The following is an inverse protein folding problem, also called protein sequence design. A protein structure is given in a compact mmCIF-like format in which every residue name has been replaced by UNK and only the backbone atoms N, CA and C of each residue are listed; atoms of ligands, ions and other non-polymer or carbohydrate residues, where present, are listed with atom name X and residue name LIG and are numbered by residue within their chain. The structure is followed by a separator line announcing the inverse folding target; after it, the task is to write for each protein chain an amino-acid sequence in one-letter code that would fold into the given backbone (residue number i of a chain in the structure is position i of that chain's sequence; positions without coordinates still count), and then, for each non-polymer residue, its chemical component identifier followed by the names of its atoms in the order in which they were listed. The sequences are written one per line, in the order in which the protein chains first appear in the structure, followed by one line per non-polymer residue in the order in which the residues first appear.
data_IF_163905256523
#
_entry.id   IF_163905256523
#
_cell.length_a   1.000
_cell.length_b   1.000
_cell.length_c   1.000
_cell.angle_alpha   90.00
_cell.angle_beta   90.00
_cell.angle_gamma   90.00
#
_symmetry.space_group_name_H-M   'P 1'
#
loop_
_entity.id
_entity.type
_entity.pdbx_description
1 polymer ?
#
# COMPACT_ATOMS: atom_id res chain seq x y z
N UNK A 1 -25.89 -9.23 1.00
CA UNK A 1 -26.07 -7.99 1.99
C UNK A 1 -25.14 -6.83 1.46
N UNK A 2 -24.58 -6.47 1.15
CA UNK A 2 -24.32 -5.32 1.16
C UNK A 2 -23.85 -4.64 2.80
N UNK A 3 -22.91 -4.50 3.03
CA UNK A 3 -22.73 -4.04 4.11
C UNK A 3 -22.76 -2.23 4.46
N UNK A 4 -23.92 -1.41 5.24
CA UNK A 4 -24.21 -0.47 5.45
C UNK A 4 -22.12 0.46 5.82
N UNK A 5 -21.91 -0.46 6.87
CA UNK A 5 -20.90 -0.43 7.44
C UNK A 5 -19.69 -0.49 7.50
N UNK A 6 -18.06 -0.24 7.30
CA UNK A 6 -16.85 -0.95 7.22
C UNK A 6 -16.16 -0.82 8.67
N UNK A 7 -15.80 -1.90 9.17
CA UNK A 7 -14.65 -1.85 10.23
C UNK A 7 -13.20 -1.55 10.11
N UNK A 8 -12.86 -0.96 10.62
CA UNK A 8 -11.52 -0.20 10.73
C UNK A 8 -10.73 -0.65 11.83
N UNK A 9 -9.85 -1.55 12.21
CA UNK A 9 -8.95 -1.94 13.20
C UNK A 9 -6.81 -1.54 12.80
N UNK A 10 -6.19 -1.43 13.88
CA UNK A 10 -5.19 -1.16 13.37
C UNK A 10 -4.48 -2.32 14.43
N UNK A 11 -3.80 -3.20 13.58
CA UNK A 11 -2.54 -4.14 13.96
C UNK A 11 -1.24 -3.58 14.20
N UNK A 12 -0.16 -4.26 14.79
CA UNK A 12 1.12 -3.85 14.40
C UNK A 12 1.77 -5.23 14.06
N UNK A 13 2.69 -4.66 13.01
CA UNK A 13 3.96 -5.34 12.53
C UNK A 13 4.21 -5.70 13.78
N UNK A 14 5.09 -6.91 13.66
CA UNK A 14 5.20 -7.64 15.20
C UNK A 14 7.18 -7.57 15.41
N UNK A 15 7.58 -7.61 14.07
CA UNK A 15 9.32 -7.03 13.73
C UNK A 15 9.32 -5.88 14.14
N UNK A 16 8.97 -4.90 13.54
CA UNK A 16 9.10 -3.32 13.19
C UNK A 16 7.93 -2.82 13.64
N UNK A 17 6.95 -3.21 14.76
CA UNK A 17 6.39 -2.37 15.40
C UNK A 17 5.44 -1.37 14.59
N UNK A 18 5.34 -1.24 13.29
CA UNK A 18 4.82 -0.24 12.00
C UNK A 18 2.80 -1.24 12.02
N UNK A 19 2.26 0.50 12.06
CA UNK A 19 1.21 -0.46 11.84
C UNK A 19 0.16 -1.05 10.37
N UNK A 20 -0.77 -1.88 10.72
CA UNK A 20 -1.16 -2.62 9.97
C UNK A 20 -2.95 -2.53 9.78
N UNK A 21 -3.52 -1.31 9.02
CA UNK A 21 -4.63 -1.29 8.93
C UNK A 21 -5.74 -1.65 8.29
N UNK A 22 -6.62 -2.10 8.71
CA UNK A 22 -7.22 -3.52 8.24
C UNK A 22 -8.79 -3.11 8.02
N UNK A 23 -9.33 -3.29 6.71
CA UNK A 23 -10.74 -2.89 6.37
C UNK A 23 -11.64 -4.18 6.77
N UNK A 24 -12.57 -4.08 7.16
CA UNK A 24 -13.18 -5.44 6.77
C UNK A 24 -15.28 -5.22 6.93
N UNK A 25 -16.00 -6.33 6.77
CA UNK A 25 -17.20 -6.26 6.76
C UNK A 25 -17.69 -6.66 7.68
N UNK A 26 -18.37 -5.15 8.36
CA UNK A 26 -18.92 -4.77 9.94
C UNK A 26 -20.76 -5.08 9.70
N UNK A 27 -20.92 -4.32 10.96
CA UNK A 27 -22.58 -4.39 11.60
C UNK A 27 -22.48 -2.98 12.35
N UNK A 28 -23.41 -2.39 12.43
CA UNK A 28 -23.34 -1.25 13.40
C UNK A 28 -22.98 -1.59 14.76
N UNK A 29 -22.22 -0.46 15.71
CA UNK A 29 -22.76 -0.99 17.19
C UNK A 29 -23.78 -1.32 17.58
N UNK A 30 -24.35 -1.84 18.10
CA UNK A 30 -26.19 -2.14 18.80
C UNK A 30 -26.10 -1.34 20.05
N UNK A 31 -24.86 -1.24 21.35
CA UNK A 31 -25.34 -0.22 22.50
C UNK A 31 -26.20 0.51 22.04
N UNK A 32 -27.54 1.05 22.71
CA UNK A 32 -28.25 2.47 23.25
C UNK A 32 -27.21 3.40 23.36
N UNK A 33 -25.94 3.94 23.94
CA UNK A 33 -25.15 4.35 24.93
C UNK A 33 -23.97 5.27 23.47
N UNK A 34 -24.04 4.53 22.35
CA UNK A 34 -22.89 5.24 21.50
C UNK A 34 -23.66 6.10 20.34
N UNK A 35 -24.25 6.88 20.78
CA UNK A 35 -24.54 8.19 19.59
C UNK A 35 -24.14 8.39 18.78
N UNK A 36 -22.56 8.44 18.74
CA UNK A 36 -21.27 8.78 17.52
C UNK A 36 -20.78 7.81 17.57
N UNK A 37 -20.66 6.85 16.82
CA UNK A 37 -19.84 5.87 16.92
C UNK A 37 -18.45 6.15 16.63
N UNK A 38 -16.88 6.04 16.80
CA UNK A 38 -15.74 6.15 16.48
C UNK A 38 -15.46 5.92 15.31
N UNK A 39 -15.38 7.13 14.52
CA UNK A 39 -14.87 7.49 13.57
C UNK A 39 -13.88 7.57 13.11
N UNK A 40 -13.06 7.27 11.87
CA UNK A 40 -11.93 6.94 11.50
C UNK A 40 -11.28 7.97 10.43
N UNK A 41 -10.68 8.99 11.40
CA UNK A 41 -9.61 10.06 10.37
C UNK A 41 -9.06 9.21 8.94
N UNK A 42 -8.91 10.13 7.81
CA UNK A 42 -8.48 9.84 6.45
C UNK A 42 -7.08 9.75 6.72
N UNK A 43 -6.16 10.97 7.06
CA UNK A 43 -4.77 10.61 7.74
C UNK A 43 -4.65 10.57 8.75
N UNK A 44 -5.03 9.85 9.99
CA UNK A 44 -4.67 10.28 11.58
C UNK A 44 -4.31 11.16 11.87
N UNK A 45 -4.91 12.71 11.67
CA UNK A 45 -3.92 14.18 11.93
C UNK A 45 -2.50 14.14 11.23
N UNK A 46 -2.38 13.47 10.39
CA UNK A 46 -0.88 13.73 10.00
C UNK A 46 -0.75 13.88 8.62
N UNK A 47 -1.61 14.95 8.09
CA UNK A 47 -2.09 15.33 6.69
C UNK A 47 -0.46 15.69 6.57
N UNK A 48 -0.02 16.86 7.57
CA UNK A 48 1.52 17.60 7.31
C UNK A 48 2.50 16.81 6.90
N UNK A 49 2.73 15.45 7.23
CA UNK A 49 3.63 14.32 7.32
C UNK A 49 3.54 13.90 5.90
N UNK A 50 2.53 13.89 6.08
CA UNK A 50 2.10 12.50 4.47
C UNK A 50 2.16 13.88 3.20
N UNK A 51 1.82 14.97 3.57
CA UNK A 51 2.32 15.72 2.34
C UNK A 51 3.65 16.39 2.11
N UNK A 52 4.16 16.55 2.81
CA UNK A 52 5.52 16.94 3.39
C UNK A 52 6.49 15.34 2.64
N UNK A 53 6.13 14.63 2.04
CA UNK A 53 6.51 13.38 1.53
C UNK A 53 6.65 13.56 0.25
N UNK A 54 5.23 13.90 -0.47
CA UNK A 54 5.04 14.25 -1.97
C UNK A 54 5.61 15.50 -2.34
N UNK A 55 5.47 16.44 -1.45
CA UNK A 55 6.34 17.75 -1.64
C UNK A 55 7.70 17.40 -1.79
N UNK A 56 8.65 16.80 -1.11
CA UNK A 56 9.67 16.51 -1.24
C UNK A 56 10.12 16.00 -2.62
N UNK A 57 9.29 15.20 -2.71
CA UNK A 57 9.44 14.17 -4.08
C UNK A 57 9.50 14.95 -5.16
N UNK A 58 8.15 15.99 -5.27
CA UNK A 58 8.24 16.89 -6.18
C UNK A 58 9.29 18.02 -6.56
N UNK A 59 9.62 18.06 -5.79
CA UNK A 59 10.98 19.45 -5.47
C UNK A 59 11.83 18.65 -6.29
N UNK A 60 12.78 17.79 -5.34
CA UNK A 60 13.34 16.97 -5.74
C UNK A 60 13.76 16.08 -7.01
N UNK A 61 13.31 15.54 -6.85
CA UNK A 61 13.09 14.38 -8.61
C UNK A 61 12.41 15.48 -9.63
N UNK A 62 11.41 16.11 -9.81
CA UNK A 62 11.05 17.22 -11.17
C UNK A 62 12.05 18.44 -10.60
N UNK A 63 13.03 18.91 -10.04
CA UNK A 63 14.36 19.84 -10.09
C UNK A 63 13.88 21.10 -9.91
N UNK A 64 12.71 21.23 -9.05
CA UNK A 64 11.99 22.48 -8.67
C UNK A 64 13.12 23.27 -7.94
N UNK A 65 13.30 24.56 -8.32
CA UNK A 65 14.50 25.46 -7.95
C UNK A 65 14.64 25.70 -6.13
N UNK A 66 15.88 24.81 -5.73
CA UNK A 66 15.57 24.52 -4.91
C UNK A 66 15.38 25.25 -3.17
N UNK A 67 15.76 26.61 -3.44
CA UNK A 67 16.56 27.75 -2.30
C UNK A 67 14.99 28.00 -2.40
N UNK A 68 14.30 28.61 -3.28
CA UNK A 68 13.41 29.22 -2.75
C UNK A 68 11.99 28.20 -2.37
N UNK A 69 12.13 27.15 -3.11
CA UNK A 69 10.52 26.57 -2.60
C UNK A 69 11.11 26.18 -0.86
N UNK A 70 12.31 25.58 -0.53
CA UNK A 70 12.78 25.34 0.90
C UNK A 70 12.64 26.46 2.11
N UNK A 71 13.11 28.05 1.28
CA UNK A 71 13.02 29.33 2.69
C UNK A 71 11.48 29.94 2.06
N UNK A 72 11.07 29.69 1.15
CA UNK A 72 9.84 30.76 1.35
C UNK A 72 8.59 29.73 1.21
N UNK A 73 8.41 28.36 -0.06
CA UNK A 73 7.15 28.10 -0.38
C UNK A 73 7.08 27.19 0.97
N UNK A 74 8.13 26.26 1.46
CA UNK A 74 7.58 25.45 2.40
C UNK A 74 7.19 25.65 4.07
N UNK A 75 7.87 27.05 4.22
CA UNK A 75 7.67 27.12 5.53
C UNK A 75 5.72 28.03 5.47
N UNK A 76 5.77 28.75 4.37
CA UNK A 76 4.09 28.66 4.29
C UNK A 76 3.36 27.95 3.97
N UNK A 77 3.79 27.07 3.14
CA UNK A 77 2.42 25.91 2.71
C UNK A 77 2.16 24.95 4.31
N UNK A 78 3.83 24.76 5.15
CA UNK A 78 3.16 24.00 6.58
C UNK A 78 2.43 24.21 7.37
N UNK A 79 2.30 25.73 8.07
CA UNK A 79 1.11 25.72 8.84
C UNK A 79 -0.35 25.72 7.68
N UNK A 80 -0.68 25.62 6.37
CA UNK A 80 -1.58 25.85 5.92
C UNK A 80 -2.31 23.99 5.49
N UNK A 81 -0.93 23.32 5.52
CA UNK A 81 -1.33 21.78 5.62
C UNK A 81 -2.13 20.87 7.03
N UNK A 82 -1.28 22.29 8.47
CA UNK A 82 -2.17 22.01 9.51
C UNK A 82 -3.28 22.27 9.66
N UNK A 83 -3.70 23.95 8.75
CA UNK A 83 -5.20 24.20 9.22
C UNK A 83 -6.10 23.51 7.86
N UNK A 84 -5.60 22.97 7.15
CA UNK A 84 -6.09 22.50 5.90
C UNK A 84 -7.70 21.23 6.53
N UNK A 85 -8.45 21.86 5.81
CA UNK A 85 -9.74 20.57 6.31
C UNK A 85 -9.62 19.42 6.54
N UNK A 86 -9.02 18.94 5.37
CA UNK A 86 -8.70 17.38 4.97
C UNK A 86 -7.97 16.89 6.24
N UNK A 87 -7.40 17.46 7.28
CA UNK A 87 -6.61 16.76 8.64
C UNK A 87 -8.21 16.88 9.48
N UNK A 88 -9.08 17.14 9.37
CA UNK A 88 -10.21 16.58 10.11
C UNK A 88 -11.31 15.63 9.14
N UNK A 89 -11.06 15.36 7.93
CA UNK A 89 -11.37 14.42 7.22
C UNK A 89 -11.73 12.95 7.54
N UNK A 90 -13.43 12.57 8.03
CA UNK A 90 -13.43 11.13 8.29
C UNK A 90 -13.59 10.53 7.26
N UNK A 91 -13.15 9.21 7.07
CA UNK A 91 -13.55 8.05 6.23
C UNK A 91 -15.08 7.66 6.18
N UNK A 92 -15.40 8.13 4.81
CA UNK A 92 -17.32 7.77 5.18
C UNK A 92 -17.62 6.42 5.30
N UNK A 93 -18.40 5.83 5.74
CA UNK A 93 -19.01 4.43 6.50
C UNK A 93 -17.91 3.61 7.14
N UNK A 94 -16.45 4.43 7.35
CA UNK A 94 -15.68 3.56 8.20
C UNK A 94 -15.91 3.88 10.25
N UNK A 95 -16.01 2.85 10.62
CA UNK A 95 -15.96 2.53 11.78
C UNK A 95 -14.84 2.21 12.72
N UNK A 96 -13.99 2.72 14.00
CA UNK A 96 -12.92 2.47 14.82
C UNK A 96 -13.73 0.77 15.14
N UNK A 97 -13.35 -0.37 15.37
CA UNK A 97 -13.80 -1.40 15.88
C UNK A 97 -14.70 -1.98 15.91
N UNK A 98 -15.50 -1.78 14.81
CA UNK A 98 -16.99 -2.12 14.94
C UNK A 98 -17.13 -3.72 14.73
N UNK A 99 -18.26 -3.90 15.61
CA UNK A 99 -18.62 -5.81 15.44
C UNK A 99 -18.20 -6.15 13.73
N UNK A 100 -17.74 -6.97 13.46
CA UNK A 100 -17.24 -8.06 12.53
C UNK A 100 -18.09 -8.51 12.11
N UNK A 101 -18.89 -8.25 10.95
CA UNK A 101 -19.96 -8.99 10.50
C UNK A 101 -19.50 -10.65 10.13
N UNK A 102 -20.75 -10.99 10.67
CA UNK A 102 -20.36 -13.23 10.45
C UNK A 102 -20.86 -12.86 8.84
N UNK A 103 -19.49 -13.29 8.19
CA UNK A 103 -20.12 -14.08 6.94
C UNK A 103 -21.56 -15.25 7.10
N UNK A 104 -21.64 -15.17 5.55
CA UNK A 104 -22.62 -16.30 5.54
C UNK A 104 -22.87 -17.50 6.24
N UNK A 105 -23.37 -18.76 6.44
CA UNK A 105 -23.14 -20.15 6.76
C UNK A 105 -22.06 -20.76 5.91
N UNK A 106 -20.93 -21.18 6.79
CA UNK A 106 -20.09 -21.77 6.01
C UNK A 106 -19.65 -21.21 4.49
N UNK A 107 -19.36 -19.77 4.56
CA UNK A 107 -18.34 -19.00 4.00
C UNK A 107 -17.57 -17.79 4.60
N UNK A 108 -16.35 -17.79 4.06
CA UNK A 108 -15.35 -16.65 4.79
C UNK A 108 -14.93 -16.12 4.03
N UNK A 109 -14.49 -14.89 3.95
CA UNK A 109 -14.02 -13.93 3.43
C UNK A 109 -12.48 -13.68 2.91
N UNK A 110 -12.30 -13.10 1.58
CA UNK A 110 -11.10 -13.34 0.86
C UNK A 110 -10.10 -12.20 1.78
N UNK A 111 -8.85 -12.38 1.67
CA UNK A 111 -8.21 -11.67 2.57
C UNK A 111 -7.65 -10.64 0.97
N UNK A 112 -7.01 -9.20 1.24
CA UNK A 112 -6.49 -8.81 0.11
C UNK A 112 -5.30 -7.95 1.11
N UNK A 113 -4.23 -8.07 0.90
CA UNK A 113 -2.91 -7.21 1.24
C UNK A 113 -2.53 -6.01 -0.04
N UNK A 114 -2.56 -5.02 0.77
CA UNK A 114 -2.33 -4.11 -0.20
C UNK A 114 -1.39 -2.94 0.19
N UNK A 115 -0.48 -2.45 -0.78
CA UNK A 115 0.44 -1.70 -0.81
C UNK A 115 0.55 -0.77 -1.29
N UNK A 116 0.92 0.69 -0.53
CA UNK A 116 0.81 1.77 -1.15
C UNK A 116 2.24 2.54 -2.07
N UNK A 117 2.16 3.84 -2.70
CA UNK A 117 3.06 4.21 -3.22
C UNK A 117 4.40 4.81 -2.47
N UNK A 118 5.46 5.01 -3.44
CA UNK A 118 6.61 5.53 -2.66
C UNK A 118 6.08 7.12 -1.89
N UNK A 119 6.32 7.42 -0.74
CA UNK A 119 5.95 8.72 0.39
C UNK A 119 4.71 8.18 0.33
N UNK A 120 3.95 7.08 0.08
CA UNK A 120 2.63 6.95 0.26
C UNK A 120 2.64 6.08 2.16
N UNK A 121 1.20 5.82 2.52
CA UNK A 121 1.74 5.55 4.09
C UNK A 121 0.32 4.43 4.06
N UNK A 122 0.31 3.69 5.18
CA UNK A 122 -1.69 3.05 4.84
C UNK A 122 -2.67 3.51 5.35
N UNK A 123 -2.59 4.75 5.49
CA UNK A 123 -3.76 5.97 5.65
C UNK A 123 -3.73 6.07 4.10
N UNK A 124 -3.28 5.73 3.00
CA UNK A 124 -3.50 6.36 1.97
C UNK A 124 -4.46 5.27 1.50
N UNK A 125 -5.18 4.81 0.41
CA UNK A 125 -6.63 4.01 0.12
C UNK A 125 -7.35 3.65 0.27
N UNK A 126 -7.69 4.00 1.26
CA UNK A 126 -8.80 3.91 2.61
C UNK A 126 -9.83 3.84 2.09
N UNK A 127 -10.13 4.62 1.10
CA UNK A 127 -11.61 4.60 -0.10
C UNK A 127 -11.84 3.44 -0.90
N UNK A 128 -10.56 3.01 -1.48
CA UNK A 128 -10.86 1.39 -2.16
C UNK A 128 -10.77 0.52 -1.17
N UNK A 129 -9.96 0.27 -0.07
CA UNK A 129 -10.28 -0.81 0.79
C UNK A 129 -11.66 -0.63 1.45
N UNK A 130 -12.39 0.48 1.80
CA UNK A 130 -14.14 0.59 2.19
C UNK A 130 -14.65 0.45 0.80
N UNK A 131 -14.35 0.37 -0.11
CA UNK A 131 -15.18 -0.12 -1.71
C UNK A 131 -14.85 -1.29 -1.56
N UNK A 132 -13.50 -2.16 -1.38
CA UNK A 132 -13.60 -3.79 -1.24
C UNK A 132 -14.60 -4.60 0.10
N UNK A 133 -14.17 -3.84 1.14
CA UNK A 133 -14.93 -4.45 2.28
C UNK A 133 -16.12 -4.08 2.20
N UNK A 134 -16.97 -3.38 1.62
CA UNK A 134 -18.42 -3.71 1.43
C UNK A 134 -18.48 -4.92 0.34
N UNK A 135 -17.63 -5.20 -0.36
CA UNK A 135 -17.86 -6.40 -1.29
C UNK A 135 -17.47 -7.35 -0.52
N UNK A 136 -17.36 -7.47 0.67
CA UNK A 136 -17.03 -8.86 1.26
C UNK A 136 -15.44 -8.89 1.40
N UNK A 137 -14.83 -8.34 1.61
CA UNK A 137 -13.25 -8.77 1.15
C UNK A 137 -12.74 -8.26 2.86
N UNK A 138 -11.83 -8.64 3.20
CA UNK A 138 -10.72 -8.19 4.34
C UNK A 138 -9.70 -7.31 3.73
N UNK A 139 -9.73 -6.50 4.31
CA UNK A 139 -8.19 -5.92 3.09
C UNK A 139 -7.02 -5.20 4.38
N UNK A 140 -5.91 -5.33 4.28
CA UNK A 140 -4.71 -5.21 4.91
C UNK A 140 -3.66 -4.35 4.41
N UNK A 141 -3.45 -3.10 4.91
CA UNK A 141 -3.05 -1.98 4.47
C UNK A 141 -1.52 -1.83 5.60
N UNK A 142 -0.78 -2.72 5.05
CA UNK A 142 0.57 -2.22 6.08
C UNK A 142 1.30 -0.73 5.68
N UNK A 143 1.64 0.19 6.77
CA UNK A 143 2.40 1.21 6.91
C UNK A 143 4.18 0.46 7.03
N UNK A 144 4.46 0.91 5.61
CA UNK A 144 5.94 0.04 5.23
C UNK A 144 6.83 0.83 5.99
N UNK A 145 7.95 0.26 7.08
CA UNK A 145 8.93 0.74 7.21
C UNK A 145 10.13 0.85 6.99
N UNK A 146 10.09 0.70 6.06
CA UNK A 146 11.21 0.28 4.75
C UNK A 146 12.25 1.80 4.18
N UNK A 147 11.86 2.97 5.07
CA UNK A 147 11.90 4.47 4.73
C UNK A 147 11.67 4.65 3.67
N UNK A 148 10.89 4.01 2.45
CA UNK A 148 9.88 4.68 1.68
C UNK A 148 8.45 5.53 2.10
N UNK A 149 7.99 5.57 3.25
CA UNK A 149 6.70 6.43 3.17
C UNK A 149 7.51 7.45 3.73
N UNK A 150 6.18 8.46 3.86
CA UNK A 150 6.38 9.73 4.16
C UNK A 150 6.56 9.53 5.44
N UNK A 151 6.14 9.33 6.22
CA UNK A 151 6.05 9.19 7.80
C UNK A 151 5.35 7.14 8.05
N UNK A 152 6.29 6.61 8.95
CA UNK A 152 5.40 5.39 9.62
C UNK A 152 5.69 5.33 11.40
N UNK A 153 4.72 5.31 12.01
CA UNK A 153 4.65 5.35 13.46
C UNK A 153 4.53 3.57 13.77
N UNK A 154 5.51 3.64 14.98
CA UNK A 154 5.87 2.38 15.51
C UNK A 154 5.09 1.92 16.90
N UNK A 155 4.83 1.02 17.10
CA UNK A 155 4.47 1.08 18.71
C UNK A 155 4.93 1.56 19.78
N UNK A 156 6.48 1.98 19.90
CA UNK A 156 7.28 2.31 20.72
C UNK A 156 7.25 4.02 21.00
N UNK A 157 6.49 4.44 19.66
CA UNK A 157 6.07 5.95 19.39
C UNK A 157 6.74 6.81 18.50
N UNK A 158 7.85 5.88 18.29
CA UNK A 158 9.14 6.58 17.07
C UNK A 158 8.42 6.52 15.67
N UNK A 159 8.51 7.32 15.10
CA UNK A 159 8.51 7.96 13.91
C UNK A 159 9.43 7.87 12.45
N UNK A 160 9.46 6.36 11.60
CA UNK A 160 10.38 6.13 10.96
C UNK A 160 10.10 7.51 9.84
N UNK A 161 11.44 8.34 8.97
CA UNK A 161 10.46 9.26 7.71
C UNK A 161 11.06 8.60 6.56
N UNK A 162 10.47 9.30 6.25
CA UNK A 162 11.49 8.89 4.41
C UNK A 162 12.77 8.96 4.10
N UNK A 163 13.12 7.97 3.71
CA UNK A 163 14.53 8.19 3.32
C UNK A 163 14.76 8.53 2.14
N UNK A 164 16.21 9.00 2.15
CA UNK A 164 16.42 10.21 0.92
C UNK A 164 17.46 9.28 0.09
N UNK A 165 17.70 8.80 -1.45
CA UNK A 165 18.85 8.23 -1.81
C UNK A 165 19.21 9.03 -2.01
N UNK A 166 20.61 9.03 -2.11
CA UNK A 166 22.23 9.60 -2.41
C UNK A 166 22.03 9.60 -4.32
N UNK A 167 21.70 10.37 -4.68
CA UNK A 167 21.64 10.43 -5.69
C UNK A 167 23.19 10.25 -7.03
N UNK A 168 23.96 11.54 -5.99
CA UNK A 168 25.29 10.74 -6.94
C UNK A 168 26.40 9.95 -6.76
N UNK A 169 25.84 9.10 -5.51
CA UNK A 169 26.62 7.88 -5.33
C UNK A 169 25.41 6.60 -5.73
N UNK A 170 24.45 6.78 -6.27
CA UNK A 170 23.28 5.79 -6.13
C UNK A 170 23.59 4.05 -5.84
N UNK A 171 22.57 3.92 -4.75
CA UNK A 171 23.30 2.42 -4.69
C UNK A 171 22.16 1.54 -6.11
N UNK A 172 21.99 0.85 -6.76
CA UNK A 172 20.93 0.21 -7.52
C UNK A 172 20.23 -0.61 -6.26
N UNK A 173 20.94 -1.31 -5.64
CA UNK A 173 20.34 -2.01 -4.72
C UNK A 173 19.14 -1.31 -3.38
N UNK A 174 19.48 -0.12 -3.53
CA UNK A 174 18.58 1.14 -2.50
C UNK A 174 17.26 0.61 -2.31
N UNK A 175 16.66 0.54 -3.78
CA UNK A 175 15.01 0.46 -3.65
C UNK A 175 14.58 -1.16 -3.67
N UNK A 176 15.47 -2.13 -3.97
CA UNK A 176 15.47 -3.35 -4.21
C UNK A 176 15.29 -3.57 -2.68
N UNK A 177 16.36 -3.36 -1.73
CA UNK A 177 15.79 -3.73 -0.25
C UNK A 177 14.86 -3.08 0.15
N UNK A 178 14.41 -1.96 -0.30
CA UNK A 178 13.03 -1.78 0.12
C UNK A 178 11.76 -2.44 -0.34
N UNK A 179 11.59 -2.89 -1.87
CA UNK A 179 11.07 -4.24 -1.80
C UNK A 179 11.03 -4.95 -1.25
N UNK A 180 12.06 -5.79 -1.04
CA UNK A 180 12.40 -6.85 -0.14
C UNK A 180 11.56 -6.82 1.22
N UNK A 181 11.86 -5.85 1.91
CA UNK A 181 11.70 -5.50 3.22
C UNK A 181 9.91 -5.51 2.94
N UNK A 182 9.07 -4.44 2.00
CA UNK A 182 7.84 -3.95 1.65
C UNK A 182 7.34 -5.71 1.48
N UNK A 183 7.69 -6.65 0.97
CA UNK A 183 7.19 -8.05 0.77
C UNK A 183 7.03 -8.27 2.26
N UNK A 184 8.11 -8.40 2.90
CA UNK A 184 8.46 -8.95 4.04
C UNK A 184 6.95 -8.64 5.23
N UNK A 185 6.82 -7.17 5.22
CA UNK A 185 5.87 -6.25 5.58
C UNK A 185 4.21 -7.01 5.16
N UNK A 186 3.78 -7.46 3.76
CA UNK A 186 3.10 -7.28 3.47
C UNK A 186 2.40 -8.59 3.69
N UNK A 187 3.80 -9.88 3.84
CA UNK A 187 3.49 -11.08 4.20
C UNK A 187 2.82 -10.73 5.87
N UNK A 188 3.86 -10.44 6.74
CA UNK A 188 3.66 -9.98 7.98
C UNK A 188 2.11 -9.55 7.69
N UNK A 189 1.78 -8.37 7.34
CA UNK A 189 0.28 -7.45 7.18
C UNK A 189 -1.21 -9.16 6.89
N UNK A 190 -0.85 -10.19 6.24
CA UNK A 190 -1.58 -11.49 6.26
C UNK A 190 -1.41 -12.17 7.45
N UNK A 191 -0.26 -12.35 7.73
CA UNK A 191 0.12 -13.33 8.96
C UNK A 191 -0.79 -12.55 10.15
N UNK A 192 -0.89 -11.26 10.70
CA UNK A 192 -1.35 -10.73 11.74
C UNK A 192 -2.72 -10.80 11.77
N UNK A 193 -3.47 -10.64 10.08
CA UNK A 193 -4.90 -10.58 10.53
C UNK A 193 -5.40 -12.14 10.46
N UNK A 194 -4.38 -13.43 10.33
CA UNK A 194 -4.40 -14.56 10.82
C UNK A 194 -3.75 -15.18 12.00
N UNK A 195 -3.74 -14.53 12.80
CA UNK A 195 -2.90 -14.53 14.27
C UNK A 195 -4.75 -15.49 14.82
N UNK A 196 -4.03 -16.14 15.96
CA UNK A 196 -5.36 -17.16 16.81
C UNK A 196 -6.01 -15.97 17.65
N UNK A 197 -5.61 -15.05 17.57
CA UNK A 197 -5.74 -14.08 18.48
C UNK A 197 -7.02 -12.82 18.18
N UNK A 198 -6.40 -12.46 16.49
CA UNK A 198 -7.03 -11.73 15.74
C UNK A 198 -8.28 -12.23 15.76
N UNK A 199 -9.53 -11.08 16.11
CA UNK A 199 -10.88 -11.11 15.68
C UNK A 199 -11.48 -11.73 14.19
N UNK A 200 -10.79 -11.67 13.19
CA UNK A 200 -10.95 -11.96 12.44
C UNK A 200 -10.57 -12.85 12.08
N UNK A 201 -9.93 -13.66 12.52
CA UNK A 201 -9.00 -14.82 11.66
C UNK A 201 -10.04 -15.82 11.46
N UNK A 202 -10.97 -15.72 12.36
CA UNK A 202 -11.78 -17.23 12.40
C UNK A 202 -13.18 -16.99 11.19
N UNK A 203 -13.11 -15.77 10.30
CA UNK A 203 -13.85 -15.41 9.52
C UNK A 203 -13.04 -15.09 8.33
N UNK A 204 -12.05 -15.39 8.25
CA UNK A 204 -10.81 -14.99 6.87
C UNK A 204 -10.46 -16.72 6.42
N UNK A 205 -10.75 -16.79 4.87
CA UNK A 205 -10.14 -17.83 4.27
C UNK A 205 -9.62 -17.56 3.72
N UNK A 206 -7.92 -18.61 4.49
CA UNK A 206 -6.65 -18.53 4.08
C UNK A 206 -6.64 -19.22 2.92
N UNK A 207 -7.44 -20.15 2.13
CA UNK A 207 -7.24 -20.28 0.54
C UNK A 207 -7.41 -18.85 -0.44
N UNK A 208 -7.87 -18.00 -0.18
CA UNK A 208 -8.05 -16.95 -0.83
C UNK A 208 -7.53 -15.70 -0.44
N UNK A 209 -6.13 -15.58 -0.57
CA UNK A 209 -5.49 -14.53 -0.37
C UNK A 209 -5.10 -14.27 -1.80
N UNK A 210 -5.01 -12.27 -1.89
CA UNK A 210 -4.70 -12.02 -2.85
C UNK A 210 -3.58 -10.22 -2.18
N UNK A 211 -3.04 -10.35 -3.37
CA UNK A 211 -2.35 -9.24 -3.09
C UNK A 211 -2.31 -8.05 -4.44
N UNK A 212 -2.08 -7.03 -3.69
CA UNK A 212 -2.08 -5.45 -4.30
C UNK A 212 -1.72 -4.16 -4.17
N UNK A 213 -1.42 -3.04 -5.08
CA UNK A 213 -0.92 -1.86 -4.65
C UNK A 213 -0.70 -1.06 -5.59
N UNK A 214 -0.21 0.15 -6.12
CA UNK A 214 -0.13 1.29 -6.64
C UNK A 214 0.93 1.67 -6.68
N UNK A 215 1.91 2.26 -8.07
CA UNK A 215 3.08 2.87 -8.09
C UNK A 215 4.42 1.80 -7.81
N UNK A 216 4.89 2.21 -6.13
CA UNK A 216 5.97 1.66 -6.00
C UNK A 216 5.71 0.24 -5.39
N UNK A 217 4.32 0.19 -4.40
CA UNK A 217 3.01 -0.74 -4.22
C UNK A 217 2.82 -2.15 -5.09
N UNK A 218 2.62 -1.40 -6.40
CA UNK A 218 2.54 -1.94 -7.41
C UNK A 218 3.48 -3.00 -7.62
N UNK A 219 4.86 -2.50 -7.23
CA UNK A 219 6.33 -3.12 -7.76
C UNK A 219 6.12 -4.27 -6.68
N UNK A 220 5.54 -3.77 -5.08
CA UNK A 220 5.93 -4.80 -3.95
C UNK A 220 5.07 -5.92 -4.10
N UNK A 221 3.82 -5.52 -4.96
CA UNK A 221 2.58 -6.47 -5.18
C UNK A 221 3.31 -7.31 -6.14
N UNK A 222 3.73 -6.94 -7.27
CA UNK A 222 4.49 -8.19 -8.18
C UNK A 222 5.58 -8.97 -7.40
N UNK A 223 6.34 -8.64 -7.06
CA UNK A 223 7.45 -8.63 -6.30
C UNK A 223 6.66 -10.14 -5.53
N UNK A 224 5.56 -9.68 -4.61
CA UNK A 224 5.02 -10.69 -3.67
C UNK A 224 4.42 -11.98 -4.29
N UNK A 225 4.01 -11.18 -5.42
CA UNK A 225 3.04 -12.49 -6.42
C UNK A 225 4.27 -13.45 -7.23
N UNK A 226 5.23 -13.06 -7.08
CA UNK A 226 6.69 -13.75 -8.17
C UNK A 226 7.20 -15.48 -7.11
N UNK A 227 7.61 -16.40 -8.13
CA UNK A 227 8.69 -17.35 -7.70
C UNK A 227 7.22 -18.19 -7.00
N UNK A 228 7.60 -18.55 -5.79
CA UNK A 228 6.51 -19.33 -4.61
C UNK A 228 5.67 -18.32 -4.17
N UNK A 229 4.47 -17.84 -4.88
CA UNK A 229 3.75 -17.02 -4.10
C UNK A 229 2.69 -17.96 -3.25
N UNK A 230 2.42 -16.91 -1.85
CA UNK A 230 0.70 -18.01 -1.29
C UNK A 230 -0.07 -16.92 -1.44
N UNK A 231 0.17 -15.79 -2.66
CA UNK A 231 -1.13 -15.51 -2.86
C UNK A 231 -1.60 -15.72 -4.32
N UNK A 232 -2.82 -15.95 -4.78
CA UNK A 232 -3.85 -16.61 -5.65
C UNK A 232 -3.75 -15.69 -7.08
N UNK A 233 -3.53 -14.36 -6.67
CA UNK A 233 -3.66 -13.56 -8.25
C UNK A 233 -3.20 -12.36 -7.25
N UNK A 234 -2.93 -10.90 -8.31
CA UNK A 234 -2.06 -9.89 -7.63
C UNK A 234 -3.11 -8.91 -8.80
N UNK A 235 -3.13 -7.51 -8.12
CA UNK A 235 -3.84 -6.63 -8.74
C UNK A 235 -2.72 -5.06 -8.47
N UNK A 236 -2.14 -5.01 -9.86
CA UNK A 236 -0.73 -3.83 -10.18
C UNK A 236 -1.18 -2.62 -10.57
N UNK A 237 -1.71 -1.81 -10.20
CA UNK A 237 -1.89 -0.72 -10.79
C UNK A 237 -0.67 0.77 -10.52
N UNK A 238 -0.42 1.11 -11.91
CA UNK A 238 0.62 2.04 -12.76
C UNK A 238 1.62 1.69 -11.73
N UNK A 239 2.19 0.34 -11.45
CA UNK A 239 3.50 -0.29 -11.08
C UNK A 239 4.59 0.49 -11.73
N UNK A 240 5.47 0.75 -10.60
CA UNK A 240 6.72 1.45 -10.53
C UNK A 240 7.68 0.75 -11.20
N UNK A 241 7.84 -0.03 -12.01
CA UNK A 241 8.69 -1.15 -13.03
C UNK A 241 10.35 -0.24 -13.19
N UNK A 242 10.57 0.17 -13.18
CA UNK A 242 11.54 1.22 -13.40
C UNK A 242 12.41 2.57 -12.96
N UNK A 243 13.21 2.66 -12.43
CA UNK A 243 13.48 3.82 -11.88
C UNK A 243 14.64 4.28 -13.21
N UNK A 244 14.28 5.65 -13.66
CA UNK A 244 15.13 6.37 -14.76
C UNK A 244 15.23 7.92 -14.01
N UNK A 245 16.56 8.33 -13.76
CA UNK A 245 16.95 9.58 -13.39
C UNK A 245 18.75 9.78 -14.12
N UNK A 246 17.83 10.71 -15.80
CA UNK A 246 19.08 10.76 -16.49
C UNK A 246 20.65 12.10 -15.74
N UNK A 247 20.07 12.64 -15.30
CA UNK A 247 20.69 13.53 -14.29
C UNK A 247 21.81 13.05 -13.52
N UNK A 248 21.54 11.49 -13.22
CA UNK A 248 22.38 11.05 -12.26
C UNK A 248 22.89 9.53 -12.76
N UNK A 249 22.65 9.91 -14.42
CA UNK A 249 23.04 8.36 -15.40
C UNK A 249 22.55 6.72 -14.08
N UNK A 250 21.03 7.16 -13.86
CA UNK A 250 20.47 6.12 -13.15
C UNK A 250 19.36 5.05 -13.87
N UNK A 251 19.78 3.96 -14.17
CA UNK A 251 18.64 3.31 -15.03
C UNK A 251 18.87 2.00 -14.53
N UNK A 252 17.78 1.66 -13.79
CA UNK A 252 17.23 0.40 -13.08
C UNK A 252 16.71 -0.18 -12.74
N UNK A 253 15.74 -1.54 -13.40
CA UNK A 253 14.51 -2.37 -13.30
C UNK A 253 14.60 -2.48 -11.75
N UNK A 254 13.05 -2.54 -11.86
CA UNK A 254 12.67 -2.31 -10.19
C UNK A 254 11.17 -3.16 -10.20
N UNK A 255 11.35 -4.29 -9.44
CA UNK A 255 12.09 -5.03 -8.75
C UNK A 255 12.70 -6.54 -9.71
N UNK A 256 14.42 -6.31 -9.47
CA UNK A 256 14.80 -7.52 -10.74
C UNK A 256 14.20 -8.59 -10.78
N UNK A 257 13.30 -9.53 -9.65
CA UNK A 257 12.43 -10.32 -9.99
C UNK A 257 11.63 -10.54 -11.03
N UNK A 258 10.94 -9.05 -11.09
CA UNK A 258 9.75 -9.05 -12.22
C UNK A 258 10.13 -9.34 -13.63
N UNK A 259 11.63 -8.79 -13.63
CA UNK A 259 12.31 -8.70 -15.18
C UNK A 259 12.76 -10.15 -15.58
N UNK A 260 12.80 -11.01 -14.52
CA UNK A 260 12.97 -12.28 -15.14
C UNK A 260 12.05 -13.48 -15.35
N UNK A 261 12.07 -14.07 -16.22
CA UNK A 261 11.10 -15.14 -16.77
C UNK A 261 11.28 -16.40 -15.55
N UNK A 262 12.52 -16.91 -14.62
CA UNK A 262 12.45 -17.62 -13.60
C UNK A 262 11.71 -17.27 -12.66
N UNK A 263 11.15 -15.84 -12.50
CA UNK A 263 10.88 -15.67 -10.91
C UNK A 263 9.60 -14.87 -10.80
N UNK A 264 9.29 -14.13 -12.52
CA UNK A 264 8.09 -13.35 -12.70
C UNK A 264 7.06 -14.12 -12.65
N UNK A 265 5.94 -13.20 -12.06
CA UNK A 265 4.73 -13.99 -11.46
C UNK A 265 4.18 -15.34 -12.32
N UNK A 266 3.53 -15.99 -11.70
CA UNK A 266 2.55 -17.07 -12.63
C UNK A 266 1.49 -17.35 -12.16
N UNK A 267 0.84 -16.56 -11.17
CA UNK A 267 -0.81 -16.76 -10.99
C UNK A 267 -1.14 -15.61 -11.67
N UNK A 268 -2.94 -15.46 -11.74
CA UNK A 268 -3.39 -14.87 -12.48
C UNK A 268 -2.86 -12.96 -11.79
N UNK A 269 -2.38 -12.28 -12.65
CA UNK A 269 -1.86 -11.34 -12.64
C UNK A 269 -2.99 -10.07 -13.22
N UNK A 270 -3.16 -9.18 -12.69
CA UNK A 270 -4.32 -7.70 -13.62
C UNK A 270 -3.63 -6.66 -13.45
N UNK A 271 -3.03 -5.83 -15.02
CA UNK A 271 -2.49 -4.86 -14.61
C UNK A 271 -3.48 -3.57 -14.98
N UNK A 272 -3.03 -2.57 -14.20
CA UNK A 272 -4.32 -1.92 -14.54
C UNK A 272 -3.31 -0.03 -14.75
N UNK A 273 -3.66 0.24 -15.89
CA UNK A 273 -2.41 1.64 -15.91
C UNK A 273 -2.93 2.69 -16.78
N UNK A 274 -2.84 3.96 -15.86
CA UNK A 274 -3.26 4.79 -16.50
C UNK A 274 -2.97 5.92 -17.79
N UNK A 275 -3.16 6.63 -18.15
CA UNK A 275 -2.74 7.42 -19.32
C UNK A 275 -1.28 7.81 -19.43
N UNK A 276 -1.28 8.91 -18.03
CA UNK A 276 -0.34 9.71 -17.47
C UNK A 276 1.32 8.84 -17.28
N UNK A 277 0.61 7.79 -16.81
CA UNK A 277 1.91 6.90 -16.31
C UNK A 277 2.23 5.87 -17.33
N UNK A 278 1.23 5.88 -18.43
CA UNK A 278 1.96 5.20 -20.12
C UNK A 278 2.23 6.56 -20.84
N UNK A 279 2.48 6.84 -20.80
CA UNK A 279 3.15 8.47 -21.81
C UNK A 279 4.75 8.45 -21.14
N UNK A 280 5.22 7.36 -20.17
CA UNK A 280 6.47 7.68 -19.51
C UNK A 280 7.23 6.47 -20.76
N UNK A 281 7.97 6.87 -21.53
CA UNK A 281 8.29 5.65 -22.49
C UNK A 281 9.27 4.63 -21.79
N UNK A 282 10.45 4.76 -20.48
CA UNK A 282 10.73 3.93 -19.57
C UNK A 282 10.28 3.23 -19.00
N UNK A 283 9.07 3.86 -18.39
CA UNK A 283 8.19 2.68 -17.71
C UNK A 283 7.09 2.17 -18.21
N UNK A 284 6.26 2.76 -19.47
CA UNK A 284 5.91 2.09 -20.51
C UNK A 284 6.50 0.52 -20.91
N UNK A 285 7.80 1.09 -20.99
CA UNK A 285 8.28 0.08 -22.04
C UNK A 285 9.05 -1.32 -20.89
N UNK A 286 9.19 -0.90 -19.67
CA UNK A 286 9.45 -1.53 -17.95
C UNK A 286 7.77 -3.01 -17.88
N UNK A 287 6.90 -2.24 -18.27
CA UNK A 287 5.44 -2.49 -17.58
C UNK A 287 5.08 -3.59 -18.80
N UNK A 288 5.71 -3.29 -20.10
CA UNK A 288 5.34 -4.25 -21.47
C UNK A 288 5.83 -5.47 -20.65
N UNK A 289 7.22 -5.14 -20.75
CA UNK A 289 8.00 -5.96 -20.43
C UNK A 289 7.67 -7.37 -19.47
N UNK A 290 7.58 -6.53 -18.14
CA UNK A 290 7.14 -7.72 -16.96
C UNK A 290 5.80 -7.84 -17.34
N UNK A 291 4.83 -7.98 -18.00
CA UNK A 291 3.44 -7.80 -18.47
C UNK A 291 3.58 -9.29 -19.53
N UNK A 292 5.12 -9.33 -20.21
CA UNK A 292 5.71 -10.73 -20.86
C UNK A 292 5.94 -11.73 -20.53
N UNK A 293 6.14 -11.50 -19.59
CA UNK A 293 7.45 -12.58 -18.58
C UNK A 293 5.91 -13.23 -17.78
N UNK A 294 5.19 -12.31 -17.14
CA UNK A 294 3.88 -12.98 -16.05
C UNK A 294 2.86 -13.70 -17.07
N UNK A 295 2.82 -13.74 -18.47
CA UNK A 295 2.06 -14.76 -19.06
C UNK A 295 2.07 -16.29 -18.27
N UNK A 296 0.98 -17.15 -18.28
CA UNK A 296 0.63 -17.92 -18.05
C UNK A 296 1.49 -19.11 -18.96
N UNK A 297 2.21 -19.81 -18.49
CA UNK A 297 2.66 -20.91 -19.62
C UNK A 297 1.05 -21.58 -19.85
N UNK A 298 1.59 -21.85 -21.76
CA UNK A 298 0.35 -22.28 -22.15
C UNK A 298 0.18 -23.25 -21.97
N UNK A 299 -0.43 -24.07 -21.09
CA UNK A 299 -0.50 -26.16 -21.18
C UNK A 299 -0.31 -26.64 -22.00
N UNK A 300 -0.07 -26.40 -23.17
CA UNK A 300 -0.63 -27.71 -24.01
C UNK A 300 -1.14 -28.75 -23.84
N UNK A 301 -2.08 -28.86 -23.48
CA UNK A 301 -2.56 -30.21 -23.29
C UNK A 301 -2.58 -31.25 -24.64
N UNK A 302 -1.36 -31.90 -24.17
CA UNK A 302 -1.34 -33.13 -24.70
C UNK A 302 -2.49 -34.21 -24.36
#
# INVERSE_FOLDING_TARGET
MTTDVVGVTDLRNPESGSCIRVYYPATKPVTREVTNPPTVKLFRNRLPYFASGYVWVFVHVFNVPNLFFRYVIYPLLYPLLYLNPLNHVNLPYAISDAPVLAPKKNTKYPLIAWSHGLTGTGDEHGLLAISMAKRGYVVALPHHSDGSSAYTDLEDGTDVPYEKPIFSNYDPKFRQNQVVKRVSELNAAVDQVLRKNSPLNKFVDTSNLFCGGFSFGGATAGAAASGKSRFKAAILIDGWYHIHFPKYDIDVNLPLELHSAATAPRIPTLFIGSEEFSKQEMLQKATTRVQKLCKPKVRNRL
#
